data_IF_952345648585
#
_entry.id   IF_952345648585
#
_cell.length_a   1.000
_cell.length_b   1.000
_cell.length_c   1.000
_cell.angle_alpha   90.00
_cell.angle_beta   90.00
_cell.angle_gamma   90.00
#
_symmetry.space_group_name_H-M   'P 1'
#
loop_
_entity.id
_entity.type
_entity.pdbx_description
1 polymer ?
#
# COMPACT_ATOMS: atom_id res chain seq x y z
N UNK A 1 -4.50 -27.47 5.41
CA UNK A 1 -4.77 -26.27 4.81
C UNK A 1 -4.30 -25.08 5.68
N UNK A 2 -3.08 -24.68 5.31
CA UNK A 2 -2.81 -23.39 6.54
C UNK A 2 -4.17 -22.25 6.38
N UNK A 3 -4.31 -21.74 7.64
CA UNK A 3 -5.40 -20.76 7.84
C UNK A 3 -4.87 -19.73 6.50
N UNK A 4 -5.56 -19.43 5.72
CA UNK A 4 -4.80 -18.09 5.28
C UNK A 4 -5.46 -16.40 5.62
N UNK A 5 -4.23 -15.86 6.25
CA UNK A 5 -4.50 -14.71 7.14
C UNK A 5 -5.23 -13.92 6.43
N UNK A 6 -6.75 -13.49 7.10
CA UNK A 6 -7.77 -12.63 6.55
C UNK A 6 -7.15 -11.01 6.22
N UNK A 7 -5.89 -10.47 6.43
CA UNK A 7 -5.77 -9.50 5.96
C UNK A 7 -4.92 -9.53 4.81
N UNK A 8 -3.84 -11.17 4.22
CA UNK A 8 -3.55 -10.99 3.42
C UNK A 8 -4.60 -11.45 2.25
N UNK A 9 -5.81 -12.00 2.10
CA UNK A 9 -6.60 -12.35 1.74
C UNK A 9 -7.30 -11.12 0.96
N UNK A 10 -7.56 -10.53 1.88
CA UNK A 10 -8.52 -9.10 1.70
C UNK A 10 -7.13 -7.84 1.03
N UNK A 11 -6.15 -8.07 1.43
CA UNK A 11 -4.72 -7.38 0.11
C UNK A 11 -5.02 -7.64 -1.24
N UNK A 12 -4.96 -9.37 -1.09
CA UNK A 12 -4.62 -9.86 -2.27
C UNK A 12 -6.01 -10.06 -3.11
N UNK A 13 -7.16 -9.83 -2.82
CA UNK A 13 -8.50 -9.50 -3.43
C UNK A 13 -8.73 -7.91 -4.01
N UNK A 14 -8.21 -7.61 -2.84
CA UNK A 14 -8.23 -5.79 -3.27
C UNK A 14 -7.22 -5.50 -4.58
N UNK A 15 -6.21 -5.93 -4.34
CA UNK A 15 -5.46 -6.10 -5.67
C UNK A 15 -5.80 -6.71 -7.24
N UNK A 16 -6.43 -7.65 -7.21
CA UNK A 16 -7.56 -8.68 -8.23
C UNK A 16 -8.25 -7.85 -8.34
N UNK A 17 -9.47 -6.78 -8.18
CA UNK A 17 -10.21 -6.29 -8.18
C UNK A 17 -9.31 -5.14 -9.22
N UNK A 18 -8.53 -4.44 -8.28
CA UNK A 18 -7.76 -3.43 -8.95
C UNK A 18 -7.42 -3.49 -10.31
N UNK A 19 -6.82 -4.82 -10.63
CA UNK A 19 -6.14 -5.50 -11.96
C UNK A 19 -7.48 -5.26 -13.07
N UNK A 20 -8.35 -5.94 -12.76
CA UNK A 20 -9.89 -5.91 -13.83
C UNK A 20 -10.02 -4.53 -13.68
N UNK A 21 -10.32 -3.82 -12.74
CA UNK A 21 -11.00 -2.04 -12.48
C UNK A 21 -9.49 -1.78 -14.16
N UNK A 22 -8.36 -1.75 -14.00
CA UNK A 22 -7.77 -1.33 -14.98
C UNK A 22 -7.67 -1.34 -16.02
N UNK A 23 -8.18 -2.89 -16.35
CA UNK A 23 -8.47 -3.24 -17.79
C UNK A 23 -9.58 -2.66 -18.74
N UNK A 24 -10.42 -2.12 -17.84
CA UNK A 24 -11.98 -1.91 -17.88
C UNK A 24 -11.21 -0.11 -18.28
N UNK A 25 -10.16 0.49 -18.38
CA UNK A 25 -9.68 1.86 -18.34
C UNK A 25 -8.56 2.00 -19.59
N UNK A 26 -9.27 3.10 -20.58
CA UNK A 26 -8.78 2.98 -22.03
C UNK A 26 -7.28 3.93 -21.56
N UNK A 27 -7.30 4.93 -20.28
CA UNK A 27 -5.75 5.56 -19.77
C UNK A 27 -4.74 4.82 -19.35
N UNK A 28 -4.69 3.11 -19.11
CA UNK A 28 -4.14 2.57 -18.80
C UNK A 28 -2.77 1.90 -19.66
N UNK A 29 -1.96 2.61 -19.46
CA UNK A 29 -0.86 2.01 -20.73
C UNK A 29 0.38 1.19 -19.53
N UNK A 30 1.68 1.35 -20.47
CA UNK A 30 2.65 0.39 -19.80
C UNK A 30 3.07 1.24 -19.06
N UNK A 31 3.36 2.33 -18.86
CA UNK A 31 4.10 3.40 -17.86
C UNK A 31 2.80 3.65 -16.60
N UNK A 32 1.62 3.68 -16.53
CA UNK A 32 0.44 3.51 -15.69
C UNK A 32 0.82 2.10 -15.08
N UNK A 33 1.21 1.00 -16.10
CA UNK A 33 1.03 -0.64 -14.83
C UNK A 33 2.74 -0.16 -13.79
N UNK A 34 3.40 0.13 -14.65
CA UNK A 34 4.82 0.50 -13.89
C UNK A 34 4.51 1.23 -12.38
N UNK A 35 4.04 2.13 -13.03
CA UNK A 35 3.65 3.36 -11.43
C UNK A 35 2.59 2.47 -10.55
N UNK A 36 2.09 1.92 -10.54
CA UNK A 36 0.89 1.24 -9.96
C UNK A 36 1.53 -0.06 -9.47
N UNK A 37 2.56 -0.95 -9.94
CA UNK A 37 3.83 -1.64 -9.13
C UNK A 37 4.43 -1.12 -8.38
N UNK A 38 4.96 0.02 -8.61
CA UNK A 38 5.72 0.77 -7.93
C UNK A 38 5.39 0.65 -6.67
N UNK A 39 4.11 1.97 -6.34
CA UNK A 39 3.07 2.36 -5.27
C UNK A 39 2.54 0.89 -4.87
N UNK A 40 2.58 -0.03 -5.42
CA UNK A 40 2.29 -1.50 -4.88
C UNK A 40 2.89 -1.94 -3.78
N UNK A 41 4.27 -2.14 -4.43
CA UNK A 41 5.58 -2.25 -3.69
C UNK A 41 6.23 -1.30 -2.54
N UNK A 42 6.38 0.00 -2.56
CA UNK A 42 6.30 0.96 -1.59
C UNK A 42 4.83 0.60 -0.50
N UNK A 43 3.57 0.09 -0.76
CA UNK A 43 2.89 -0.26 0.06
C UNK A 43 2.96 -1.20 0.76
N UNK A 44 3.54 -2.15 0.33
CA UNK A 44 4.04 -3.18 0.59
C UNK A 44 4.93 -3.48 1.92
N UNK A 45 5.80 -2.16 1.27
CA UNK A 45 7.23 -2.20 2.63
C UNK A 45 6.63 -1.14 3.78
N UNK A 46 5.67 -0.05 3.25
CA UNK A 46 5.31 0.54 4.73
C UNK A 46 4.27 -0.32 5.16
N UNK A 47 3.57 -1.25 4.87
CA UNK A 47 3.02 -2.34 5.73
C UNK A 47 3.46 -3.43 6.27
N UNK A 48 4.79 -3.33 5.98
CA UNK A 48 5.85 -4.42 6.69
C UNK A 48 6.41 -3.76 7.74
N UNK A 49 6.94 -2.72 7.40
CA UNK A 49 7.34 -1.69 8.69
C UNK A 49 6.06 -1.43 9.92
N UNK A 50 4.97 -1.12 9.56
CA UNK A 50 3.77 -1.02 10.06
C UNK A 50 3.81 -2.02 10.85
N UNK A 51 3.94 -3.32 10.16
CA UNK A 51 3.83 -4.81 11.27
C UNK A 51 4.75 -4.98 12.17
N UNK A 52 6.10 -4.62 11.92
CA UNK A 52 6.83 -4.71 12.67
C UNK A 52 7.02 -4.09 13.55
N UNK A 53 6.87 -2.42 13.78
CA UNK A 53 6.18 -1.44 14.75
C UNK A 53 5.26 -1.82 15.95
N UNK A 54 4.28 -2.30 15.04
CA UNK A 54 2.73 -2.90 15.93
C UNK A 54 3.52 -4.18 16.79
N UNK A 55 4.47 -5.28 16.23
CA UNK A 55 5.12 -6.42 17.05
C UNK A 55 6.03 -6.02 17.90
N UNK A 56 7.51 -4.62 17.65
CA UNK A 56 7.79 -4.35 18.77
C UNK A 56 7.00 -3.73 19.98
N UNK A 57 6.14 -3.16 19.59
CA UNK A 57 5.21 -2.79 20.87
C UNK A 57 4.66 -3.38 21.49
N UNK A 58 3.76 -4.86 21.13
CA UNK A 58 3.76 -6.04 21.77
C UNK A 58 4.67 -6.57 22.31
N UNK A 59 5.69 -6.79 22.22
CA UNK A 59 7.04 -6.48 23.24
C UNK A 59 7.35 -6.06 24.03
N UNK A 60 6.83 -4.56 24.58
CA UNK A 60 7.17 -3.53 25.00
C UNK A 60 8.28 -2.80 24.68
N UNK A 61 8.83 -3.37 23.50
CA UNK A 61 10.14 -2.16 23.32
C UNK A 61 10.13 -1.08 22.56
N UNK A 62 8.57 -0.36 22.26
CA UNK A 62 8.93 0.88 21.64
C UNK A 62 7.31 1.13 22.71
N UNK A 63 7.55 2.64 23.00
CA UNK A 63 6.39 2.97 23.39
C UNK A 63 5.13 3.16 22.67
N UNK A 64 4.06 3.21 22.82
CA UNK A 64 2.51 3.60 22.21
C UNK A 64 2.81 4.91 21.21
N UNK A 65 3.65 6.01 22.11
CA UNK A 65 3.56 7.48 21.32
C UNK A 65 4.14 7.14 20.43
N UNK A 66 5.60 6.25 20.66
CA UNK A 66 6.76 6.50 19.15
C UNK A 66 5.96 5.44 18.00
N UNK A 67 5.28 4.92 18.31
CA UNK A 67 4.35 3.60 17.30
C UNK A 67 3.37 4.38 16.74
N UNK A 68 3.39 5.69 17.98
CA UNK A 68 1.82 6.14 16.35
C UNK A 68 2.74 6.93 15.68
N UNK A 69 3.89 7.91 16.38
CA UNK A 69 4.79 8.80 15.64
C UNK A 69 4.99 8.31 13.82
N UNK A 70 5.90 6.89 14.32
CA UNK A 70 6.32 6.43 13.18
C UNK A 70 5.26 5.94 11.79
N UNK A 71 3.82 5.83 12.58
CA UNK A 71 2.73 5.35 11.80
C UNK A 71 2.59 6.75 10.92
N UNK A 72 2.66 7.41 11.40
CA UNK A 72 1.67 8.90 10.61
C UNK A 72 3.29 9.44 10.12
N UNK A 73 4.27 9.34 10.51
CA UNK A 73 5.43 9.64 9.78
C UNK A 73 5.36 9.44 8.44
N UNK A 74 5.05 7.78 8.52
CA UNK A 74 5.07 6.58 7.43
C UNK A 74 4.06 7.47 6.28
N UNK A 75 2.92 7.32 6.58
CA UNK A 75 2.04 8.14 6.28
C UNK A 75 2.47 9.25 4.75
N UNK A 76 2.91 10.54 5.72
CA UNK A 76 3.33 11.93 5.18
C UNK A 76 4.12 11.34 4.14
N UNK A 77 5.26 10.71 4.62
CA UNK A 77 6.36 10.50 3.54
C UNK A 77 5.61 9.69 2.42
N UNK A 78 4.59 9.31 2.50
CA UNK A 78 3.92 8.43 1.67
C UNK A 78 2.88 9.32 0.82
N UNK A 79 2.60 10.36 1.19
CA UNK A 79 1.63 11.37 0.37
C UNK A 79 2.79 12.28 -0.11
N UNK A 80 4.02 12.62 0.62
CA UNK A 80 4.66 13.32 -0.11
C UNK A 80 5.40 12.80 -1.29
N UNK A 81 6.24 11.42 -1.31
CA UNK A 81 6.41 10.63 -2.36
C UNK A 81 5.05 10.55 -3.77
N UNK A 82 4.20 10.51 -3.12
CA UNK A 82 2.85 10.47 -4.07
C UNK A 82 2.44 11.65 -4.99
N UNK A 83 2.65 12.53 -4.16
CA UNK A 83 2.88 14.34 -4.70
C UNK A 83 3.88 14.30 -5.37
N UNK A 84 5.22 14.42 -5.26
CA UNK A 84 6.22 14.20 -6.16
C UNK A 84 6.58 13.66 -7.25
N UNK A 85 6.20 12.55 -7.11
CA UNK A 85 5.45 11.41 -8.22
C UNK A 85 4.72 12.00 -9.27
N UNK A 86 3.19 12.36 -8.73
CA UNK A 86 2.71 13.18 -9.74
C UNK A 86 3.15 14.70 -10.25
N UNK A 87 3.92 15.32 -10.04
CA UNK A 87 4.75 16.78 -10.42
C UNK A 87 5.41 15.95 -11.50
N UNK A 88 6.23 15.35 -11.19
CA UNK A 88 7.64 14.39 -12.05
C UNK A 88 7.24 13.75 -13.02
N UNK A 89 5.85 13.28 -12.79
CA UNK A 89 5.50 12.56 -14.13
C UNK A 89 4.09 12.48 -14.44
N UNK A 90 3.29 12.93 -15.14
CA UNK A 90 2.14 13.33 -15.26
C UNK A 90 1.73 12.27 -15.93
N UNK A 91 0.40 11.65 -15.27
CA UNK A 91 0.52 10.12 -15.60
C UNK A 91 -1.40 10.42 -15.02
N UNK A 92 -2.00 9.38 -15.85
CA UNK A 92 -3.40 9.23 -16.26
C UNK A 92 -3.57 8.93 -14.54
N UNK A 93 -3.10 8.33 -14.32
CA UNK A 93 -2.94 7.78 -12.57
C UNK A 93 -3.42 9.21 -11.66
N UNK A 94 -2.48 10.29 -11.93
CA UNK A 94 -2.01 11.38 -11.21
C UNK A 94 -3.52 12.49 -11.75
N UNK A 95 -4.26 12.37 -12.51
CA UNK A 95 -4.60 13.37 -13.16
C UNK A 95 -6.30 12.84 -13.51
N UNK A 96 -6.75 11.61 -13.64
CA UNK A 96 -8.13 11.47 -13.44
C UNK A 96 -8.39 10.90 -12.36
N UNK A 97 -9.99 11.10 -11.85
CA UNK A 97 -10.72 10.76 -10.57
C UNK A 97 -10.33 9.12 -10.72
N UNK A 98 -10.90 8.52 -11.79
CA UNK A 98 -10.18 6.88 -11.99
C UNK A 98 -9.28 6.87 -11.54
N UNK A 99 -7.94 7.16 -11.61
CA UNK A 99 -6.63 6.75 -12.01
C UNK A 99 -6.45 6.96 -10.72
N UNK A 100 -6.57 7.57 -9.85
CA UNK A 100 -6.54 8.35 -8.31
C UNK A 100 -6.47 7.21 -7.25
N UNK A 101 -8.47 6.87 -7.58
CA UNK A 101 -8.88 5.85 -6.97
C UNK A 101 -8.19 4.36 -7.28
N UNK A 102 -7.74 4.03 -8.99
CA UNK A 102 -7.01 3.06 -8.81
C UNK A 102 -5.75 3.09 -8.06
N UNK A 103 -4.54 3.97 -7.62
CA UNK A 103 -3.63 4.26 -7.46
C UNK A 103 -3.84 3.97 -6.03
N UNK A 104 -4.99 4.48 -5.34
CA UNK A 104 -5.01 4.30 -3.88
C UNK A 104 -5.96 2.88 -3.28
N UNK A 105 -6.22 2.25 -4.07
CA UNK A 105 -6.49 0.37 -4.38
C UNK A 105 -5.58 -0.20 -3.95
N UNK A 106 -4.22 0.12 -5.03
CA UNK A 106 -3.01 -0.61 -4.96
C UNK A 106 -2.44 -0.28 -4.30
N UNK A 107 -1.85 0.77 -3.51
CA UNK A 107 -1.50 1.78 -1.79
C UNK A 107 -1.96 0.28 -1.07
N UNK A 108 -3.28 0.26 -0.81
CA UNK A 108 -4.38 -0.53 0.35
C UNK A 108 -3.80 -1.58 -0.25
N UNK A 109 -3.86 -2.50 -1.33
CA UNK A 109 -3.76 -3.93 -1.16
C UNK A 109 -2.50 -4.05 -0.97
N UNK A 110 -1.61 -3.27 -1.56
CA UNK A 110 -0.10 -3.25 -1.22
C UNK A 110 0.36 -3.23 0.31
N UNK A 111 -0.20 -2.35 1.34
CA UNK A 111 -0.27 -2.42 2.63
C UNK A 111 -0.95 -3.63 3.69
N UNK A 112 -1.84 -4.26 2.62
CA UNK A 112 -2.21 -5.07 4.12
C UNK A 112 -1.61 -6.48 3.40
N UNK A 113 -1.26 -6.71 1.70
CA UNK A 113 -0.16 -8.05 1.83
C UNK A 113 1.24 -7.90 2.63
N UNK A 114 2.08 -6.24 3.04
CA UNK A 114 2.73 -5.79 3.71
C UNK A 114 2.69 -6.51 5.19
N UNK A 115 1.22 -6.27 5.64
CA UNK A 115 1.17 -6.27 7.11
C UNK A 115 0.65 -7.52 6.99
N UNK A 116 0.29 -8.30 6.54
CA UNK A 116 0.25 -9.88 6.94
C UNK A 116 1.37 -10.53 7.22
N UNK A 117 2.57 -10.14 6.94
CA UNK A 117 3.76 -11.03 7.19
C UNK A 117 3.62 -10.98 8.36
N UNK A 118 3.29 -9.65 9.68
CA UNK A 118 3.40 -9.82 11.22
C UNK A 118 1.92 -10.48 11.50
N UNK A 119 1.17 -10.26 10.98
CA UNK A 119 0.09 -11.20 11.61
C UNK A 119 0.48 -12.64 11.78
N UNK A 120 0.61 -13.40 10.68
CA UNK A 120 1.08 -14.86 11.07
C UNK A 120 2.60 -15.02 12.58
N UNK A 121 2.78 -14.00 12.85
CA UNK A 121 3.99 -13.84 13.44
C UNK A 121 2.95 -13.71 15.54
N UNK A 122 1.73 -14.21 15.37
CA UNK A 122 1.17 -14.20 16.61
C UNK A 122 0.91 -15.60 17.23
#
# INVERSE_FOLDING_TARGET
>A
MKVLDRTFSIGAMLLVIGVVWAFTMDGIGTKEWILLLLVTVLGIVAGVVQGRLLFLNKRGQIGSGKMKLWIVGILIVFVALKVAMNILIPSYLATSGNGIWLSIVFVIGGLLLGRSFYSRLR
#
